data_IF_794086530091
#
_entry.id   IF_794086530091
#
_cell.length_a   1.000
_cell.length_b   1.000
_cell.length_c   1.000
_cell.angle_alpha   90.00
_cell.angle_beta   90.00
_cell.angle_gamma   90.00
#
_symmetry.space_group_name_H-M   'P 1'
#
loop_
_entity.id
_entity.type
_entity.pdbx_description
1 polymer ?
#
# COMPACT_ATOMS: atom_id res chain seq x y z
N UNK A 1 2.40 25.01 -5.06
CA UNK A 1 1.85 23.73 -4.09
C UNK A 1 1.56 22.74 -4.94
N UNK A 2 2.35 21.76 -5.15
CA UNK A 2 1.71 20.82 -6.07
C UNK A 2 1.97 19.21 -5.40
N UNK A 3 1.59 18.77 -4.66
CA UNK A 3 1.86 17.48 -4.01
C UNK A 3 1.03 16.68 -5.22
N UNK A 4 2.07 15.63 -5.76
CA UNK A 4 1.72 14.68 -6.76
C UNK A 4 2.21 13.95 -5.89
N UNK A 5 0.05 13.40 -5.65
CA UNK A 5 0.36 11.84 -4.90
C UNK A 5 -0.28 11.18 -5.91
N UNK A 6 -0.02 9.31 -5.86
CA UNK A 6 -0.43 8.25 -7.09
C UNK A 6 -2.01 8.81 -6.78
N UNK A 7 -2.52 8.52 -7.93
CA UNK A 7 -4.00 8.71 -8.74
C UNK A 7 -4.57 7.60 -7.97
N UNK A 8 -5.61 7.57 -6.57
CA UNK A 8 -6.46 6.62 -6.25
C UNK A 8 -7.71 6.41 -6.33
N UNK A 9 -8.35 5.70 -7.25
CA UNK A 9 -9.35 5.42 -7.72
C UNK A 9 -10.34 4.50 -6.34
N UNK A 10 -11.28 5.24 -6.12
CA UNK A 10 -11.82 4.47 -5.18
C UNK A 10 -13.88 4.37 -5.75
N UNK A 11 -14.21 3.24 -6.06
CA UNK A 11 -15.31 2.90 -6.26
C UNK A 11 -16.38 2.42 -5.17
N UNK A 12 -17.34 2.87 -4.68
CA UNK A 12 -19.00 2.76 -3.99
C UNK A 12 -19.65 2.31 -4.85
N UNK A 13 -20.27 1.17 -4.59
CA UNK A 13 -21.51 0.95 -5.48
C UNK A 13 -22.92 1.17 -4.09
N UNK A 14 -23.31 2.73 -4.52
CA UNK A 14 -24.21 3.06 -3.83
C UNK A 14 -25.45 3.04 -5.20
N UNK A 15 -26.53 2.23 -4.69
CA UNK A 15 -27.27 1.70 -6.08
C UNK A 15 -28.66 3.30 -6.03
N UNK A 16 -27.80 3.79 -7.03
CA UNK A 16 -28.68 5.64 -7.35
C UNK A 16 -28.57 4.82 -9.58
N UNK A 17 -30.12 4.94 -9.98
CA UNK A 17 -30.40 4.61 -11.42
C UNK A 17 -29.56 5.59 -11.98
N UNK A 18 -28.94 5.15 -13.50
CA UNK A 18 -28.60 5.86 -13.87
C UNK A 18 -28.42 6.99 -14.32
N UNK A 19 -27.72 7.69 -13.37
CA UNK A 19 -27.40 9.27 -13.46
C UNK A 19 -26.13 9.48 -13.29
N UNK A 20 -25.12 10.28 -14.85
CA UNK A 20 -24.19 10.20 -15.07
C UNK A 20 -22.85 10.06 -13.86
N UNK A 21 -22.32 9.32 -13.95
CA UNK A 21 -21.48 8.74 -13.34
C UNK A 21 -20.30 10.10 -13.07
N UNK A 22 -20.43 11.06 -12.46
CA UNK A 22 -19.57 12.36 -12.41
C UNK A 22 -18.33 11.63 -11.54
N UNK A 23 -17.08 11.59 -12.17
CA UNK A 23 -15.70 11.26 -11.38
C UNK A 23 -15.21 12.49 -10.93
N UNK A 24 -15.43 12.32 -9.49
CA UNK A 24 -14.64 13.45 -9.16
C UNK A 24 -12.86 13.11 -8.25
N UNK A 25 -11.82 13.79 -9.31
CA UNK A 25 -10.68 13.46 -8.91
C UNK A 25 -10.32 14.50 -7.93
N UNK A 26 -9.44 13.55 -6.52
CA UNK A 26 -9.44 14.34 -5.38
C UNK A 26 -8.19 14.25 -5.10
N UNK A 27 -7.26 15.24 -4.44
CA UNK A 27 -5.99 15.45 -4.16
C UNK A 27 -5.98 15.17 -2.91
N UNK A 28 -5.35 13.57 -2.26
CA UNK A 28 -5.56 13.39 -0.44
C UNK A 28 -4.20 13.68 -0.31
N UNK A 29 -3.86 13.59 0.73
CA UNK A 29 -3.31 13.58 1.48
C UNK A 29 -3.25 13.04 2.48
N UNK A 30 -2.19 12.15 3.41
CA UNK A 30 -2.83 11.45 4.75
C UNK A 30 -2.20 12.85 5.77
N UNK A 31 -3.74 13.27 6.41
CA UNK A 31 -3.46 14.77 7.73
C UNK A 31 -3.49 14.02 8.82
N UNK A 32 -3.76 12.98 8.93
CA UNK A 32 -3.92 12.13 10.53
C UNK A 32 -2.74 11.61 11.18
N UNK A 33 -2.34 10.83 9.97
CA UNK A 33 -0.98 10.49 10.56
C UNK A 33 0.47 10.71 10.76
N UNK A 34 0.26 11.44 12.40
CA UNK A 34 1.50 12.27 13.05
C UNK A 34 2.85 11.22 12.49
N UNK A 35 2.92 10.52 12.98
CA UNK A 35 4.58 9.07 12.67
C UNK A 35 5.15 9.53 11.06
N UNK A 36 3.93 9.69 10.74
CA UNK A 36 4.57 9.63 9.12
C UNK A 36 4.62 11.75 8.44
N UNK A 37 5.56 11.56 7.59
CA UNK A 37 5.56 13.37 7.04
C UNK A 37 6.70 13.50 5.85
N UNK A 38 6.19 13.67 4.51
CA UNK A 38 7.12 14.30 3.74
C UNK A 38 7.14 15.09 3.87
N UNK A 39 8.79 15.65 4.12
CA UNK A 39 9.26 16.83 4.65
C UNK A 39 9.43 17.63 3.10
N UNK A 40 10.10 17.48 2.13
CA UNK A 40 10.59 17.67 1.03
C UNK A 40 10.11 16.64 0.00
N UNK A 41 10.46 17.16 -1.31
CA UNK A 41 10.47 16.20 -2.56
C UNK A 41 11.51 17.27 -3.69
N UNK A 42 11.94 16.74 -4.58
CA UNK A 42 12.46 17.61 -6.01
C UNK A 42 13.97 16.58 -6.21
N UNK A 43 14.24 17.29 -7.49
CA UNK A 43 15.73 15.99 -8.05
C UNK A 43 15.26 15.16 -7.85
N UNK A 44 14.48 14.32 -7.96
CA UNK A 44 14.21 12.95 -7.92
C UNK A 44 14.26 12.21 -6.87
N UNK A 45 13.91 12.96 -5.83
CA UNK A 45 14.32 12.21 -4.66
C UNK A 45 13.09 12.70 -3.50
N UNK A 46 12.76 12.41 -2.32
CA UNK A 46 12.17 12.56 -1.33
C UNK A 46 12.88 12.86 -0.03
N UNK A 47 12.60 13.68 0.96
CA UNK A 47 12.69 13.53 2.30
C UNK A 47 11.52 13.41 3.39
N UNK A 48 11.96 12.36 3.87
CA UNK A 48 10.59 12.08 4.50
C UNK A 48 10.70 11.39 5.74
N UNK A 49 10.01 11.88 7.14
CA UNK A 49 9.67 11.20 8.53
C UNK A 49 8.75 10.02 8.27
N UNK A 50 9.60 8.62 8.91
CA UNK A 50 8.83 7.64 9.56
C UNK A 50 9.28 7.81 11.11
N UNK A 51 8.80 8.02 12.21
CA UNK A 51 8.99 8.01 13.80
C UNK A 51 9.85 9.13 13.41
N UNK A 52 11.12 8.04 14.81
CA UNK A 52 12.07 8.42 14.91
C UNK A 52 13.09 8.89 13.83
N UNK A 53 12.43 7.97 12.43
CA UNK A 53 13.69 8.31 11.54
C UNK A 53 13.41 9.43 10.49
N UNK A 54 14.56 10.19 9.95
CA UNK A 54 13.86 10.90 8.69
C UNK A 54 14.83 10.42 7.30
N UNK A 55 14.53 9.67 6.50
CA UNK A 55 14.95 9.16 5.36
C UNK A 55 15.22 9.83 3.88
N UNK A 56 16.21 10.08 3.13
CA UNK A 56 16.32 10.41 1.90
C UNK A 56 16.30 9.44 0.84
N UNK A 57 14.88 9.03 0.13
CA UNK A 57 14.66 7.76 -1.12
C UNK A 57 14.78 8.38 -2.34
N UNK A 58 14.86 7.79 -3.64
CA UNK A 58 14.82 8.21 -4.95
C UNK A 58 13.21 8.20 -5.43
N UNK A 59 12.99 9.15 -5.66
CA UNK A 59 11.19 9.45 -6.27
C UNK A 59 10.97 10.03 -7.51
N UNK A 60 11.13 8.94 -8.70
CA UNK A 60 11.51 9.60 -9.81
C UNK A 60 10.85 10.63 -10.69
N UNK A 61 9.62 10.77 -9.77
CA UNK A 61 8.65 11.40 -10.53
C UNK A 61 8.54 12.41 -10.18
N UNK A 62 9.40 12.63 -8.72
CA UNK A 62 9.86 14.13 -8.05
C UNK A 62 10.82 15.23 -9.49
N UNK A 63 10.29 15.60 -10.04
CA UNK A 63 10.90 16.21 -11.40
C UNK A 63 11.32 17.59 -11.07
N UNK A 64 10.68 18.27 -10.21
CA UNK A 64 10.64 19.99 -9.93
C UNK A 64 12.11 19.95 -8.90
N UNK A 65 12.63 21.02 -8.44
CA UNK A 65 13.32 21.57 -7.45
C UNK A 65 13.02 21.43 -6.15
N UNK A 66 14.07 20.98 -5.34
CA UNK A 66 14.10 20.91 -3.72
C UNK A 66 13.58 22.35 -3.31
N UNK A 67 12.93 22.14 -2.46
CA UNK A 67 13.05 23.52 -1.61
C UNK A 67 13.72 23.94 -0.60
N UNK A 68 14.60 23.04 0.28
CA UNK A 68 15.41 23.38 0.85
C UNK A 68 16.50 22.31 0.24
N UNK A 69 17.87 23.45 1.00
CA UNK A 69 19.12 23.17 0.18
C UNK A 69 19.64 21.83 0.37
N UNK A 70 20.84 21.07 0.10
CA UNK A 70 21.45 19.74 0.08
C UNK A 70 22.13 19.85 1.25
N UNK A 71 22.39 20.55 2.12
CA UNK A 71 22.99 20.39 3.00
C UNK A 71 22.11 20.47 4.25
N UNK A 72 20.30 20.96 4.10
CA UNK A 72 19.37 20.95 5.29
C UNK A 72 19.24 19.38 4.91
N UNK A 73 18.91 19.12 3.65
CA UNK A 73 18.46 17.78 3.94
C UNK A 73 19.70 16.36 4.57
N UNK A 74 20.72 16.55 4.52
CA UNK A 74 21.71 15.89 5.02
C UNK A 74 21.82 15.86 6.43
N UNK A 75 21.60 17.34 7.21
CA UNK A 75 21.78 17.37 7.91
C UNK A 75 20.49 16.81 9.04
N UNK A 76 19.23 16.50 8.65
CA UNK A 76 18.00 15.98 9.15
C UNK A 76 18.36 14.78 8.93
N UNK A 77 19.05 14.03 7.78
CA UNK A 77 18.52 12.37 6.88
C UNK A 77 19.22 11.60 8.46
N UNK A 78 18.81 11.00 8.55
CA UNK A 78 19.02 10.05 9.43
C UNK A 78 19.64 8.50 8.66
N UNK A 79 19.06 8.60 7.77
CA UNK A 79 19.69 7.53 6.56
C UNK A 79 19.25 7.92 5.01
N UNK A 80 19.72 7.71 3.86
CA UNK A 80 20.08 7.78 2.32
C UNK A 80 20.12 6.35 2.20
N UNK A 81 19.07 5.68 1.16
CA UNK A 81 19.29 5.38 0.20
C UNK A 81 19.53 5.64 -0.83
N UNK A 82 20.84 4.45 -1.62
CA UNK A 82 21.37 4.79 -2.70
C UNK A 82 21.19 4.47 -3.97
N UNK A 83 20.89 4.46 -5.12
CA UNK A 83 21.02 3.12 -6.04
C UNK A 83 22.22 3.79 -7.32
N UNK A 84 22.78 2.57 -7.17
CA UNK A 84 23.88 2.73 -8.31
C UNK A 84 23.52 2.82 -9.48
N UNK A 85 23.61 4.47 -9.98
CA UNK A 85 23.41 5.05 -11.23
C UNK A 85 24.18 3.85 -12.53
N UNK A 86 25.27 3.01 -12.43
CA UNK A 86 26.23 2.75 -13.31
C UNK A 86 25.50 1.88 -13.94
N UNK A 87 24.41 0.63 -13.49
CA UNK A 87 23.87 -0.42 -13.86
C UNK A 87 22.34 -0.13 -14.20
N UNK A 88 21.99 0.64 -15.37
CA UNK A 88 20.65 0.85 -15.86
C UNK A 88 19.24 -0.62 -15.87
N UNK A 89 19.77 -1.66 -16.04
CA UNK A 89 19.40 -2.60 -15.90
C UNK A 89 18.79 -3.97 -15.27
N UNK A 90 20.02 -4.25 -14.31
CA UNK A 90 20.22 -4.81 -13.36
C UNK A 90 19.43 -4.11 -12.11
N UNK A 91 17.86 -5.20 -11.16
CA UNK A 91 17.23 -4.59 -10.44
C UNK A 91 18.48 -4.39 -8.70
N UNK A 92 19.49 -4.58 -9.05
CA UNK A 92 20.52 -4.50 -7.71
C UNK A 92 21.71 -4.65 -7.93
N UNK A 93 22.09 -3.12 -7.91
CA UNK A 93 23.81 -2.66 -8.16
C UNK A 93 24.29 -3.23 -6.86
N UNK A 94 25.64 -3.56 -6.92
CA UNK A 94 26.81 -3.96 -6.27
C UNK A 94 26.79 -3.19 -5.02
N UNK A 95 26.46 -1.86 -5.44
CA UNK A 95 26.60 -0.58 -4.50
C UNK A 95 25.30 0.24 -3.96
N UNK A 96 23.95 -0.70 -4.13
CA UNK A 96 22.78 0.14 -3.91
C UNK A 96 22.13 -0.57 -2.42
N UNK A 97 21.96 0.27 -1.48
CA UNK A 97 21.75 0.69 -0.19
C UNK A 97 21.51 1.76 0.37
N UNK A 98 21.49 1.60 2.04
CA UNK A 98 21.07 1.97 2.71
C UNK A 98 22.71 2.87 3.57
N UNK A 99 23.23 3.86 3.41
CA UNK A 99 23.96 4.89 3.90
C UNK A 99 23.54 5.74 5.18
N UNK A 100 24.20 5.91 6.51
CA UNK A 100 23.63 6.29 7.55
C UNK A 100 25.37 6.63 8.31
N UNK A 101 25.02 7.23 9.14
CA UNK A 101 26.56 7.76 9.47
C UNK A 101 26.51 7.34 10.89
N UNK A 102 25.43 6.81 11.80
CA UNK A 102 25.39 5.65 12.97
C UNK A 102 24.41 4.53 12.14
N UNK A 103 24.57 3.76 13.08
CA UNK A 103 23.65 2.47 11.87
C UNK A 103 22.26 2.66 12.96
N UNK A 104 21.20 2.97 12.36
CA UNK A 104 20.15 3.16 12.97
C UNK A 104 19.30 1.40 13.90
N UNK A 105 18.52 1.41 14.50
CA UNK A 105 17.87 -0.08 14.77
C UNK A 105 17.63 -1.12 13.41
N UNK A 106 17.98 -1.94 13.55
CA UNK A 106 17.50 -2.87 12.33
C UNK A 106 15.60 -2.88 11.99
N UNK A 107 15.15 -2.40 12.87
CA UNK A 107 13.67 -2.56 13.31
C UNK A 107 12.79 -1.20 13.76
N UNK A 108 11.99 -0.39 13.67
CA UNK A 108 11.23 0.35 14.51
C UNK A 108 9.53 0.04 14.19
N UNK A 109 8.82 0.19 15.26
CA UNK A 109 7.22 0.52 15.47
C UNK A 109 6.88 2.10 15.37
N UNK A 110 5.99 2.31 14.15
CA UNK A 110 4.99 2.86 13.80
C UNK A 110 3.38 2.70 14.25
N UNK A 111 3.09 4.07 14.94
CA UNK A 111 1.55 3.56 15.08
C UNK A 111 1.07 3.95 13.87
N UNK A 112 -0.05 3.92 13.63
CA UNK A 112 -1.26 4.63 12.49
C UNK A 112 -2.22 4.69 13.68
N UNK A 113 -3.12 5.53 13.59
CA UNK A 113 -4.60 6.12 14.76
C UNK A 113 -5.32 6.71 13.50
N UNK A 114 -6.65 5.99 13.16
CA UNK A 114 -7.72 7.04 13.78
C UNK A 114 -9.45 6.55 13.88
N UNK A 115 -9.59 7.74 14.01
CA UNK A 115 -10.90 7.20 15.01
C UNK A 115 -10.54 6.65 16.22
N UNK A 116 -11.23 5.39 16.48
CA UNK A 116 -10.89 4.43 17.34
C UNK A 116 -9.53 3.24 17.24
N UNK A 117 -9.24 3.53 15.68
CA UNK A 117 -8.51 2.30 15.40
C UNK A 117 -7.02 2.98 15.84
N UNK A 118 -6.62 1.69 16.13
CA UNK A 118 -4.86 1.96 16.53
C UNK A 118 -4.19 0.68 16.05
N UNK A 119 -3.49 0.68 15.12
CA UNK A 119 -2.20 -0.32 14.56
C UNK A 119 -1.15 0.17 14.70
N UNK A 120 0.23 -0.92 14.91
CA UNK A 120 1.27 -0.54 15.33
C UNK A 120 1.59 -1.33 13.76
N UNK A 121 2.82 -0.58 12.86
CA UNK A 121 3.37 -1.41 12.04
C UNK A 121 4.97 -1.27 12.00
N UNK A 122 5.12 -2.12 11.78
CA UNK A 122 6.77 -2.48 11.97
C UNK A 122 7.50 -2.15 10.67
N UNK A 123 8.66 -1.15 11.09
CA UNK A 123 9.72 -0.37 9.71
C UNK A 123 11.15 -1.36 9.73
N UNK A 124 11.32 -1.78 8.76
CA UNK A 124 12.62 -2.18 8.86
C UNK A 124 13.37 -1.68 7.46
N UNK A 125 14.83 -1.12 7.18
CA UNK A 125 15.58 -1.28 5.90
C UNK A 125 15.68 -1.92 5.20
N UNK A 126 14.53 -2.12 3.71
CA UNK A 126 14.97 -3.30 2.93
C UNK A 126 16.28 -3.12 1.62
N UNK A 127 16.65 -3.70 1.64
CA UNK A 127 17.48 -4.04 0.30
C UNK A 127 16.81 -2.79 -1.24
N UNK A 128 15.91 -2.67 -1.21
CA UNK A 128 15.15 -2.08 -2.30
C UNK A 128 14.49 -0.93 -1.85
N UNK A 129 14.88 0.00 -0.90
CA UNK A 129 14.64 1.19 -0.18
C UNK A 129 13.65 1.65 0.07
N UNK A 130 12.62 0.50 0.44
CA UNK A 130 11.42 0.79 0.97
C UNK A 130 11.75 0.16 2.55
N UNK A 131 10.50 0.70 3.43
CA UNK A 131 10.29 0.45 4.64
C UNK A 131 9.18 -0.79 5.53
N UNK A 132 8.56 -1.03 4.17
CA UNK A 132 7.77 -1.87 4.82
C UNK A 132 6.52 -1.28 4.81
N UNK A 133 6.03 0.24 4.61
CA UNK A 133 5.18 1.02 4.50
C UNK A 133 5.05 1.95 3.47
N UNK A 134 3.87 2.06 2.98
CA UNK A 134 3.53 2.83 1.77
C UNK A 134 2.42 4.20 2.59
N UNK A 135 2.95 5.06 2.50
CA UNK A 135 2.24 6.05 3.37
C UNK A 135 1.03 6.73 3.08
N UNK A 136 0.89 6.60 1.31
CA UNK A 136 0.11 7.13 0.46
C UNK A 136 -1.50 6.13 0.86
N UNK A 137 -1.07 5.17 0.95
CA UNK A 137 -2.33 4.32 1.27
C UNK A 137 -3.09 5.16 2.90
N UNK A 138 -2.86 5.61 3.45
CA UNK A 138 -2.73 6.16 4.78
C UNK A 138 -4.71 6.66 4.44
N UNK A 139 -4.67 7.48 3.20
CA UNK A 139 -6.25 7.70 2.97
C UNK A 139 -7.16 6.96 2.74
N UNK A 140 -6.74 5.41 2.06
CA UNK A 140 -7.49 4.40 1.71
C UNK A 140 -7.69 3.68 2.90
N UNK A 141 -6.82 3.45 4.08
CA UNK A 141 -7.33 3.02 5.13
C UNK A 141 -7.98 4.01 5.91
N UNK A 142 -8.08 5.08 6.20
CA UNK A 142 -8.88 6.12 6.79
C UNK A 142 -10.80 5.65 6.00
N UNK A 143 -10.61 5.71 4.65
CA UNK A 143 -12.00 5.02 3.62
C UNK A 143 -12.31 4.02 4.14
N UNK A 144 -11.81 2.61 4.35
CA UNK A 144 -11.63 1.00 4.79
C UNK A 144 -12.82 1.24 6.21
N UNK A 145 -11.84 2.41 6.71
CA UNK A 145 -12.51 2.12 8.43
C UNK A 145 -13.80 3.03 8.68
N UNK A 146 -13.74 3.69 7.49
CA UNK A 146 -15.22 4.85 7.43
C UNK A 146 -16.27 3.55 6.86
N UNK A 147 -16.15 3.21 6.08
CA UNK A 147 -17.04 2.28 5.09
C UNK A 147 -16.90 0.76 6.00
N UNK A 148 -16.47 0.32 6.71
CA UNK A 148 -16.67 -0.64 7.73
C UNK A 148 -17.22 -0.23 8.71
N UNK A 149 -16.84 0.55 9.36
CA UNK A 149 -17.66 1.42 10.70
C UNK A 149 -18.98 1.63 10.04
N UNK A 150 -19.25 1.75 8.83
CA UNK A 150 -21.26 2.16 8.62
C UNK A 150 -21.66 0.57 8.52
N UNK A 151 -21.11 -0.28 8.26
CA UNK A 151 -21.83 -1.31 8.05
C UNK A 151 -22.95 -2.24 9.73
N UNK A 152 -23.99 -2.76 9.62
CA UNK A 152 -24.40 -2.87 10.33
C UNK A 152 -24.11 -4.58 11.23
N UNK A 153 -23.10 -5.45 10.26
CA UNK A 153 -22.91 -6.52 10.55
C UNK A 153 -21.42 -6.84 10.40
N UNK A 154 -20.19 -7.58 10.68
CA UNK A 154 -19.24 -7.74 10.49
C UNK A 154 -19.45 -8.02 9.04
N UNK A 155 -18.44 -7.65 7.97
CA UNK A 155 -18.42 -7.75 6.34
C UNK A 155 -17.25 -8.94 6.12
N UNK A 156 -16.92 -9.46 4.96
CA UNK A 156 -15.81 -9.34 4.43
C UNK A 156 -14.68 -8.99 3.41
N UNK A 157 -13.56 -9.26 4.25
CA UNK A 157 -12.51 -7.77 3.13
C UNK A 157 -11.75 -8.49 3.05
N UNK A 158 -11.33 -9.16 1.37
CA UNK A 158 -9.94 -9.53 1.25
C UNK A 158 -9.03 -8.46 0.49
N UNK A 159 -8.05 -8.60 0.82
CA UNK A 159 -6.61 -7.77 0.78
C UNK A 159 -5.67 -8.48 -0.75
N UNK A 160 -5.55 -7.94 -1.89
CA UNK A 160 -4.64 -8.54 -2.84
C UNK A 160 -3.69 -8.11 -2.95
N UNK A 161 -2.05 -8.35 -2.98
CA UNK A 161 -0.71 -7.87 -2.75
C UNK A 161 -0.77 -7.70 -1.93
N UNK A 162 -0.97 -8.02 -0.90
CA UNK A 162 -1.28 -7.16 0.41
C UNK A 162 -0.26 -6.97 1.36
N UNK A 163 1.04 -7.45 0.76
CA UNK A 163 2.07 -6.69 1.50
C UNK A 163 2.67 -7.04 2.45
N UNK A 164 3.04 -5.79 3.83
CA UNK A 164 3.15 -6.15 4.91
C UNK A 164 1.82 -6.08 5.86
N UNK A 165 0.54 -5.91 5.14
CA UNK A 165 -0.71 -5.75 5.80
C UNK A 165 -1.59 -4.55 6.39
N UNK A 166 -0.87 -3.63 5.91
CA UNK A 166 -1.45 -2.33 6.40
C UNK A 166 -2.95 -2.15 6.74
N UNK A 167 -3.14 -2.31 4.79
CA UNK A 167 -4.83 -2.11 4.74
C UNK A 167 -5.52 -3.17 5.41
N UNK A 168 -4.62 -4.36 5.70
CA UNK A 168 -6.05 -5.91 6.34
C UNK A 168 -5.71 -5.24 7.75
N UNK A 169 -4.88 -4.83 8.77
CA UNK A 169 -5.05 -4.43 9.62
C UNK A 169 -5.76 -3.74 10.01
N UNK A 170 -6.26 -2.99 9.43
CA UNK A 170 -7.09 -1.59 9.76
C UNK A 170 -8.30 -1.92 9.22
N UNK A 171 -8.30 -2.62 8.33
CA UNK A 171 -9.97 -3.88 7.92
C UNK A 171 -10.48 -4.62 9.27
N UNK A 172 -9.27 -4.97 10.31
CA UNK A 172 -9.57 -6.12 11.02
C UNK A 172 -9.72 -5.11 12.21
N UNK A 173 -9.20 -4.21 12.50
CA UNK A 173 -9.37 -3.52 13.72
C UNK A 173 -10.41 -2.64 13.56
N UNK A 174 -11.03 -2.21 12.26
CA UNK A 174 -12.34 -1.61 11.99
C UNK A 174 -13.76 -3.10 11.93
N UNK A 175 -13.52 -4.37 12.39
CA UNK A 175 -14.43 -5.03 12.72
C UNK A 175 -14.82 -5.78 11.44
N UNK A 176 -13.77 -6.08 10.67
CA UNK A 176 -14.27 -7.00 9.32
C UNK A 176 -13.53 -8.40 9.52
N UNK A 177 -13.92 -9.31 9.25
CA UNK A 177 -13.10 -10.80 8.44
C UNK A 177 -12.46 -10.74 7.71
N UNK A 178 -10.93 -10.85 7.80
CA UNK A 178 -10.14 -11.00 6.31
C UNK A 178 -9.72 -11.65 6.16
N UNK A 179 -9.49 -11.74 4.82
CA UNK A 179 -8.51 -12.41 4.03
C UNK A 179 -7.66 -11.99 3.16
N UNK A 180 -6.11 -12.03 3.66
CA UNK A 180 -5.00 -11.43 3.41
C UNK A 180 -4.16 -12.34 2.05
N UNK A 181 -4.02 -11.93 1.11
CA UNK A 181 -3.21 -12.40 0.38
C UNK A 181 -2.33 -12.07 -0.31
N UNK A 182 -0.79 -12.85 -0.39
CA UNK A 182 0.45 -12.44 -1.08
C UNK A 182 1.39 -13.37 -1.33
N UNK A 183 1.66 -13.38 -2.39
CA UNK A 183 2.54 -14.28 -3.09
C UNK A 183 3.69 -14.49 -2.51
N UNK A 184 4.36 -13.61 -1.62
CA UNK A 184 5.66 -13.38 -1.01
C UNK A 184 5.63 -13.96 0.53
N UNK A 185 5.81 -15.19 0.50
CA UNK A 185 6.00 -15.72 2.07
C UNK A 185 6.66 -14.77 3.12
N UNK A 186 7.76 -14.22 2.96
CA UNK A 186 8.80 -13.01 3.75
C UNK A 186 7.42 -12.11 3.90
N UNK A 187 6.80 -11.78 3.33
CA UNK A 187 5.71 -10.33 3.26
C UNK A 187 4.84 -10.58 4.34
N UNK A 188 3.97 -12.19 4.41
CA UNK A 188 3.44 -12.77 5.35
C UNK A 188 3.35 -13.06 6.80
N UNK A 189 4.72 -13.35 6.67
CA UNK A 189 5.81 -13.22 7.78
C UNK A 189 5.34 -11.86 8.19
N UNK A 190 6.39 -10.49 7.82
CA UNK A 190 6.16 -9.97 8.39
C UNK A 190 4.59 -9.44 8.67
N UNK A 191 3.60 -9.14 8.28
CA UNK A 191 2.55 -8.83 8.46
C UNK A 191 2.16 -9.65 9.51
N UNK A 192 2.52 -10.66 9.90
CA UNK A 192 1.57 -11.36 10.81
C UNK A 192 2.86 -10.71 12.65
N UNK A 193 4.02 -10.56 11.92
CA UNK A 193 4.77 -9.49 13.30
C UNK A 193 3.42 -8.10 13.13
N UNK A 194 3.37 -7.34 12.45
CA UNK A 194 2.43 -6.55 12.15
C UNK A 194 0.95 -6.49 12.74
N UNK A 195 0.47 -7.65 12.93
CA UNK A 195 -0.96 -8.05 13.38
C UNK A 195 -0.53 -8.17 15.56
N UNK A 196 1.20 -8.98 15.24
CA UNK A 196 1.03 -8.95 16.91
C UNK A 196 1.15 -7.51 18.05
N UNK A 197 1.50 -6.98 17.02
CA UNK A 197 2.62 -5.67 17.50
C UNK A 197 1.19 -4.55 17.59
N UNK A 198 -0.08 -5.05 16.72
CA UNK A 198 -0.97 -4.41 16.72
C UNK A 198 -2.18 -5.22 17.78
N UNK A 199 -1.59 -6.12 18.44
CA UNK A 199 -2.79 -6.97 19.64
C UNK A 199 -3.87 -7.24 18.74
N UNK A 200 -3.47 -7.65 17.23
CA UNK A 200 -5.17 -8.40 16.60
C UNK A 200 -5.14 -9.59 16.30
N UNK A 201 -5.87 -10.49 15.97
CA UNK A 201 -6.25 -12.15 15.97
C UNK A 201 -7.64 -12.03 14.39
N UNK A 202 -6.99 -13.33 13.86
CA UNK A 202 -8.24 -13.74 13.36
C UNK A 202 -8.22 -13.53 11.89
N UNK A 203 -6.93 -12.92 11.24
CA UNK A 203 -6.78 -12.70 9.76
C UNK A 203 -6.19 -13.98 9.26
N UNK A 204 -6.78 -14.46 8.61
CA UNK A 204 -7.06 -15.47 7.23
C UNK A 204 -5.14 -14.97 6.84
N UNK A 205 -4.27 -15.97 6.37
CA UNK A 205 -3.41 -15.59 5.65
C UNK A 205 -3.18 -16.93 4.72
N UNK A 206 -2.84 -15.99 3.21
CA UNK A 206 -2.91 -16.98 2.23
C UNK A 206 -1.42 -16.61 1.52
N UNK A 207 -0.84 -17.78 1.10
CA UNK A 207 0.58 -17.59 0.57
C UNK A 207 0.05 -18.21 -1.13
N UNK A 208 -0.35 -17.17 -2.43
CA UNK A 208 -0.96 -17.15 -3.34
C UNK A 208 -0.63 -16.37 -4.53
N UNK A 209 -0.65 -16.72 -5.88
CA UNK A 209 -0.71 -15.77 -6.49
C UNK A 209 -2.10 -15.71 -6.88
N UNK A 210 -2.54 -13.99 -6.86
CA UNK A 210 -3.75 -13.24 -6.96
C UNK A 210 -4.74 -13.49 -7.75
N UNK A 211 -4.36 -13.73 -8.90
CA UNK A 211 -5.32 -14.36 -10.16
C UNK A 211 -6.01 -15.75 -9.62
N UNK A 212 -4.47 -16.66 -9.58
CA UNK A 212 -4.98 -17.92 -8.97
C UNK A 212 -6.59 -17.98 -7.79
N UNK A 213 -5.48 -17.50 -6.56
CA UNK A 213 -6.32 -17.06 -5.23
C UNK A 213 -7.98 -16.66 -6.16
N UNK A 214 -8.82 -15.47 -6.69
CA UNK A 214 -9.52 -15.08 -6.92
C UNK A 214 -10.38 -15.50 -7.78
N UNK A 215 -9.62 -16.59 -9.13
CA UNK A 215 -10.24 -17.04 -9.83
C UNK A 215 -10.91 -18.91 -8.97
N UNK A 216 -10.55 -19.25 -8.01
CA UNK A 216 -10.81 -20.24 -6.65
C UNK A 216 -11.76 -20.26 -6.38
N UNK A 217 -11.81 -18.90 -6.00
CA UNK A 217 -13.03 -18.73 -4.93
C UNK A 217 -14.59 -17.82 -5.28
N UNK A 218 -14.15 -17.56 -6.96
CA UNK A 218 -15.11 -17.53 -8.21
C UNK A 218 -16.08 -19.07 -7.86
N UNK A 219 -14.90 -19.63 -8.34
CA UNK A 219 -15.59 -21.43 -8.41
C UNK A 219 -15.90 -22.08 -7.02
N UNK A 220 -16.22 -21.59 -5.78
CA UNK A 220 -16.07 -21.45 -4.83
C UNK A 220 -17.82 -20.70 -4.45
N UNK A 221 -18.29 -19.82 -5.38
CA UNK A 221 -19.33 -19.00 -5.35
C UNK A 221 -19.11 -18.03 -3.43
N UNK A 222 -17.74 -17.78 -3.55
CA UNK A 222 -17.58 -17.01 -2.52
C UNK A 222 -17.86 -15.36 -2.61
N UNK A 223 -17.79 -14.53 -1.77
CA UNK A 223 -18.36 -13.14 -1.98
C UNK A 223 -17.92 -12.32 -0.62
N UNK A 224 -17.07 -11.39 -1.07
CA UNK A 224 -16.92 -10.49 -0.51
C UNK A 224 -17.31 -8.59 -0.64
N UNK A 225 -17.60 -8.41 1.33
CA UNK A 225 -17.60 -6.90 0.72
C UNK A 225 -16.81 -5.46 0.84
N UNK A 226 -15.73 -6.02 0.64
CA UNK A 226 -13.98 -5.20 0.73
C UNK A 226 -13.40 -5.77 -0.20
N UNK A 227 -12.79 -5.62 -1.53
CA UNK A 227 -11.98 -5.86 -2.00
C UNK A 227 -10.88 -4.95 -1.94
N UNK A 228 -9.36 -5.17 -1.65
CA UNK A 228 -8.55 -3.99 -2.31
C UNK A 228 -7.40 -4.78 -2.71
N UNK A 229 -6.93 -4.13 -3.43
CA UNK A 229 -5.90 -4.07 -4.75
C UNK A 229 -4.76 -3.37 -4.82
N UNK A 230 -3.77 -3.61 -4.74
CA UNK A 230 -2.44 -2.70 -4.57
C UNK A 230 -0.92 -3.91 -5.88
N UNK A 231 -1.65 -3.96 -6.83
CA UNK A 231 -1.16 -4.80 -8.08
C UNK A 231 0.35 -4.07 -8.40
N UNK A 232 1.31 -4.41 -8.35
CA UNK A 232 2.70 -4.52 -8.91
C UNK A 232 2.57 -4.46 -10.18
N UNK A 233 3.48 -3.64 -10.95
CA UNK A 233 4.03 -3.49 -12.62
C UNK A 233 4.32 -4.54 -12.80
N UNK A 234 4.85 -5.98 -12.12
CA UNK A 234 5.54 -7.04 -12.44
C UNK A 234 5.65 -7.56 -10.67
N UNK A 235 5.85 -9.30 -11.26
CA UNK A 235 5.21 -9.81 -9.88
C UNK A 235 5.72 -11.18 -10.42
N UNK A 236 6.00 -12.16 -9.45
CA UNK A 236 5.75 -13.12 -9.68
C UNK A 236 5.21 -14.32 -8.58
N UNK A 237 4.22 -15.58 -8.81
CA UNK A 237 3.59 -16.30 -7.37
C UNK A 237 4.44 -17.21 -7.32
N UNK A 238 3.91 -17.99 -5.79
CA UNK A 238 5.37 -18.66 -5.12
C UNK A 238 5.49 -20.07 -5.92
N UNK A 239 4.79 -20.37 -6.98
CA UNK A 239 4.72 -21.87 -8.07
C UNK A 239 5.43 -21.02 -9.57
N UNK A 240 6.06 -19.39 -9.52
CA UNK A 240 6.64 -18.81 -10.73
C UNK A 240 5.60 -18.27 -11.56
N UNK A 241 4.02 -18.21 -11.34
CA UNK A 241 3.05 -17.58 -11.58
C UNK A 241 3.68 -16.29 -12.42
N UNK A 242 3.87 -15.89 -13.79
CA UNK A 242 4.36 -14.68 -13.78
C UNK A 242 2.52 -13.55 -13.58
N UNK A 243 3.14 -12.19 -13.03
CA UNK A 243 2.27 -11.05 -13.27
C UNK A 243 2.69 -9.98 -13.85
N UNK A 244 2.09 -9.53 -15.04
CA UNK A 244 2.22 -8.08 -15.75
C UNK A 244 0.83 -7.35 -16.09
N UNK A 245 0.98 -5.99 -15.24
CA UNK A 245 -0.07 -5.35 -14.78
C UNK A 245 -0.77 -5.15 -16.10
N UNK A 246 -0.48 -4.97 -17.37
CA UNK A 246 -0.82 -4.59 -18.12
C UNK A 246 -1.74 -5.70 -19.07
N UNK A 247 -1.02 -7.51 -18.84
CA UNK A 247 -1.92 -8.12 -19.13
C UNK A 247 -2.71 -8.72 -18.43
N UNK A 248 -2.48 -8.62 -17.24
CA UNK A 248 -3.60 -9.44 -16.44
C UNK A 248 -4.39 -8.73 -15.38
N UNK A 249 -4.50 -7.38 -14.82
CA UNK A 249 -5.72 -6.54 -14.47
C UNK A 249 -6.87 -6.23 -15.14
N UNK A 250 -7.27 -6.36 -16.18
CA UNK A 250 -8.81 -6.31 -16.73
C UNK A 250 -9.29 -8.40 -16.26
N UNK A 251 -8.56 -9.31 -16.52
CA UNK A 251 -9.42 -10.46 -16.05
C UNK A 251 -9.39 -10.29 -14.67
N UNK A 252 -8.31 -9.64 -13.79
CA UNK A 252 -8.32 -9.92 -12.11
C UNK A 252 -9.43 -9.02 -11.70
N UNK A 253 -10.07 -7.61 -12.73
CA UNK A 253 -10.80 -6.67 -12.42
C UNK A 253 -12.15 -7.73 -12.61
N UNK A 254 -12.44 -8.08 -13.46
CA UNK A 254 -13.35 -9.11 -13.84
C UNK A 254 -13.71 -9.68 -12.70
N UNK A 255 -12.83 -11.02 -12.10
CA UNK A 255 -12.66 -11.65 -10.99
C UNK A 255 -13.56 -11.28 -10.20
N UNK A 256 -12.92 -10.30 -9.34
CA UNK A 256 -12.89 -9.28 -8.23
C UNK A 256 -14.50 -8.88 -8.69
N UNK A 257 -15.40 -8.27 -9.61
CA UNK A 257 -16.27 -7.83 -9.96
C UNK A 257 -17.27 -9.02 -9.72
N UNK A 258 -17.19 -10.11 -9.71
CA UNK A 258 -18.07 -11.62 -9.80
C UNK A 258 -17.92 -11.48 -8.53
N UNK A 259 -16.86 -11.82 -7.20
CA UNK A 259 -16.56 -11.70 -6.17
C UNK A 259 -17.03 -10.48 -5.23
N UNK A 260 -17.35 -9.27 -5.58
CA UNK A 260 -18.24 -8.50 -4.86
C UNK A 260 -19.27 -8.66 -4.38
N UNK A 261 -19.82 -8.21 -2.95
CA UNK A 261 -21.61 -8.94 -2.49
C UNK A 261 -22.22 -7.60 -3.36
N UNK A 262 -23.23 -7.38 -3.54
CA UNK A 262 -24.61 -6.45 -4.37
C UNK A 262 -24.15 -5.51 -3.16
N UNK A 263 -24.30 -5.47 -2.13
CA UNK A 263 -24.97 -4.53 -1.28
C UNK A 263 -23.39 -4.38 -0.08
N UNK A 264 -23.54 -3.11 0.18
CA UNK A 264 -22.75 -2.65 1.20
C UNK A 264 -21.09 -3.33 0.74
N UNK A 265 -20.80 -2.98 -0.63
CA UNK A 265 -19.44 -3.17 -0.65
C UNK A 265 -18.79 -2.07 -1.42
N UNK A 266 -17.26 -2.27 -1.21
CA UNK A 266 -16.34 -1.23 -1.38
C UNK A 266 -15.20 -2.03 -2.51
N UNK A 267 -14.71 -1.25 -3.54
CA UNK A 267 -12.84 -1.18 -4.10
C UNK A 267 -12.35 -0.77 -4.12
N UNK A 268 -11.20 -1.09 -3.60
CA UNK A 268 -10.09 0.17 -3.36
C UNK A 268 -8.86 -0.64 -4.55
N UNK A 269 -8.52 0.09 -5.64
CA UNK A 269 -7.42 -0.32 -5.95
C UNK A 269 -6.67 1.02 -6.52
N UNK A 270 -5.10 0.96 -6.00
CA UNK A 270 -4.37 1.12 -6.10
C UNK A 270 -3.26 0.90 -7.80
N UNK A 271 -2.80 2.36 -8.69
CA UNK A 271 -2.23 2.06 -9.74
C UNK A 271 -1.16 2.75 -9.31
N UNK A 272 -0.17 2.67 -9.59
CA UNK A 272 1.14 3.39 -9.88
C UNK A 272 1.45 3.81 -11.51
N UNK A 273 1.20 5.30 -11.39
CA UNK A 273 1.05 5.79 -13.35
C UNK A 273 2.65 5.27 -13.58
N UNK A 274 2.43 4.40 -14.69
CA UNK A 274 2.89 3.70 -15.72
C UNK A 274 2.58 3.86 -16.99
N UNK A 275 2.01 5.34 -17.28
CA UNK A 275 1.28 5.55 -18.38
C UNK A 275 -0.06 5.17 -17.97
N UNK A 276 -0.43 4.62 -17.17
CA UNK A 276 -2.26 4.17 -17.24
C UNK A 276 -2.98 5.09 -16.70
N UNK A 277 -4.28 5.88 -17.06
CA UNK A 277 -4.58 6.98 -16.67
C UNK A 277 -6.19 6.65 -15.94
N UNK A 278 -6.57 7.50 -15.29
CA UNK A 278 -7.29 7.05 -14.04
C UNK A 278 -9.15 7.16 -15.13
N UNK A 279 -8.88 7.86 -16.43
CA UNK A 279 -9.75 8.35 -17.05
C UNK A 279 -10.04 7.22 -18.53
#
# INVERSE_FOLDING_TARGET
MHKVSPCEIIITNQYTPLVSLIFHMQLLSPQHWKEYQLIDSGDFEKLEKFGEYILIRPEPQAIWKKKLTEEEWQKMATATFVRDSSKSRERTGKNDGWKYGTKPKDFWGIPYQYKKINIKLKLNFTSFGHVGVFPEQANNWDFIVDTIQGWKQPGNVLNLFAYTGGASLVAKAAGADVTHVDSVKNMIGWARENQNESKLDGIRWVIEDALKFVTREVKRGKTYNGIILDPPAYGRGPNGEKWVLEENLTELLEKCSLLLAKEHSFLVLNLYSMGLSAL
#
